data_IF_798658405667
#
_entry.id   IF_798658405667
#
_cell.length_a   1.000
_cell.length_b   1.000
_cell.length_c   1.000
_cell.angle_alpha   90.00
_cell.angle_beta   90.00
_cell.angle_gamma   90.00
#
_symmetry.space_group_name_H-M   'P 1'
#
loop_
_entity.id
_entity.type
_entity.pdbx_description
1 polymer ?
#
# COMPACT_ATOMS: atom_id res chain seq x y z
N UNK A 1 -13.63 8.29 -11.34
CA UNK A 1 -14.02 7.00 -10.14
C UNK A 1 -15.52 6.42 -9.51
N UNK A 2 -16.01 5.54 -9.66
CA UNK A 2 -16.95 5.51 -9.76
C UNK A 2 -17.69 4.46 -8.10
N UNK A 3 -18.32 4.61 -7.19
CA UNK A 3 -18.93 3.89 -6.11
C UNK A 3 -19.66 3.08 -6.53
N UNK A 4 -19.38 1.51 -6.87
CA UNK A 4 -20.02 0.90 -6.76
C UNK A 4 -20.61 -0.05 -5.62
N UNK A 5 -22.13 -0.44 -5.51
CA UNK A 5 -21.97 -1.46 -4.71
C UNK A 5 -22.39 -2.76 -5.22
N UNK A 6 -21.53 -3.71 -4.14
CA UNK A 6 -21.07 -4.91 -4.77
C UNK A 6 -22.36 -6.07 -3.94
N UNK A 7 -22.77 -6.91 -4.44
CA UNK A 7 -24.01 -7.88 -3.48
C UNK A 7 -23.30 -9.20 -3.54
N UNK A 8 -22.96 -9.96 -2.63
CA UNK A 8 -22.72 -11.39 -2.75
C UNK A 8 -23.74 -11.93 -2.52
N UNK A 9 -23.59 -13.51 -3.06
CA UNK A 9 -24.55 -14.82 -3.09
C UNK A 9 -24.86 -14.82 -1.52
N UNK A 10 -24.30 -14.78 -0.43
CA UNK A 10 -24.51 -14.76 1.01
C UNK A 10 -25.27 -14.22 1.45
N UNK A 11 -25.43 -12.73 0.75
CA UNK A 11 -26.11 -11.50 1.39
C UNK A 11 -25.23 -10.55 2.01
N UNK A 12 -23.69 -10.81 1.89
CA UNK A 12 -23.08 -9.51 2.03
C UNK A 12 -23.30 -8.43 1.29
N UNK A 13 -22.29 -7.37 1.46
CA UNK A 13 -22.49 -5.82 0.75
C UNK A 13 -21.28 -5.50 1.15
N UNK A 14 -20.30 -5.46 -0.31
CA UNK A 14 -19.46 -4.08 -0.46
C UNK A 14 -19.46 -3.11 -1.05
N UNK A 15 -18.81 -1.83 -0.65
CA UNK A 15 -18.16 -0.74 -1.68
C UNK A 15 -17.39 -0.74 -2.24
N UNK A 16 -16.75 -0.71 -3.79
CA UNK A 16 -15.78 -0.61 -4.01
C UNK A 16 -15.64 0.97 -5.24
N UNK A 17 -14.50 1.30 -4.96
CA UNK A 17 -14.04 2.42 -5.34
C UNK A 17 -13.86 2.13 -7.08
N UNK A 18 -14.51 1.49 -7.89
CA UNK A 18 -14.40 1.17 -9.06
C UNK A 18 -13.56 2.66 -10.42
N UNK A 19 -12.87 1.87 -11.28
CA UNK A 19 -12.53 2.80 -12.65
C UNK A 19 -11.79 4.05 -12.44
N UNK A 20 -10.45 3.96 -12.71
CA UNK A 20 -9.24 4.89 -12.83
C UNK A 20 -8.92 4.97 -11.25
N UNK A 21 -9.63 4.29 -10.26
CA UNK A 21 -8.84 4.21 -8.57
C UNK A 21 -7.14 4.03 -8.89
N UNK A 22 -6.82 3.26 -9.38
CA UNK A 22 -4.96 3.16 -9.62
C UNK A 22 -4.43 4.69 -10.17
N UNK A 23 -5.23 5.49 -11.00
CA UNK A 23 -4.53 6.98 -10.95
C UNK A 23 -4.75 8.03 -10.00
N UNK A 24 -5.64 7.44 -8.99
CA UNK A 24 -6.15 8.01 -7.91
C UNK A 24 -5.15 7.77 -6.77
N UNK A 25 -4.95 6.28 -6.74
CA UNK A 25 -3.71 6.05 -5.99
C UNK A 25 -2.34 6.54 -5.70
N UNK A 26 -2.22 6.60 -7.58
CA UNK A 26 -0.25 7.15 -7.86
C UNK A 26 -0.47 8.35 -7.81
N UNK A 27 -1.62 9.18 -7.86
CA UNK A 27 -1.77 11.14 -7.49
C UNK A 27 -1.27 11.00 -6.86
N UNK A 28 -1.85 10.53 -5.72
CA UNK A 28 -2.03 10.84 -3.72
C UNK A 28 -0.57 9.58 -3.46
N UNK A 29 0.38 9.27 -4.28
CA UNK A 29 1.48 8.01 -4.05
C UNK A 29 0.92 6.83 -2.82
N UNK A 30 -0.22 6.56 -2.94
CA UNK A 30 -0.82 5.38 -2.38
C UNK A 30 -0.03 4.50 -2.71
N UNK A 31 0.25 3.84 -1.51
CA UNK A 31 1.13 1.76 -1.94
C UNK A 31 0.91 0.88 -1.23
N UNK A 32 1.15 -0.50 -1.73
CA UNK A 32 0.42 -1.60 -0.79
C UNK A 32 1.12 -1.41 0.36
N UNK A 33 0.22 -1.79 1.37
CA UNK A 33 0.86 -1.83 3.26
C UNK A 33 0.11 -0.09 3.40
N UNK A 34 -0.03 1.03 2.80
CA UNK A 34 -0.32 1.72 3.35
C UNK A 34 -1.41 2.18 3.91
N UNK A 35 -1.66 2.69 5.73
CA UNK A 35 -2.84 3.35 6.24
C UNK A 35 -3.31 4.21 5.50
N UNK A 36 -4.54 4.08 4.87
CA UNK A 36 -5.43 5.25 3.98
C UNK A 36 -6.72 5.54 4.75
N UNK A 37 -6.93 6.69 5.28
CA UNK A 37 -7.96 7.77 5.54
C UNK A 37 -8.62 8.12 4.46
N UNK A 38 -10.07 7.44 5.12
CA UNK A 38 -11.36 8.10 4.27
C UNK A 38 -12.40 8.10 4.64
N UNK A 39 -13.14 9.76 4.22
CA UNK A 39 -14.11 10.11 4.88
C UNK A 39 -14.95 10.82 3.74
N UNK A 40 -16.21 10.45 4.03
CA UNK A 40 -17.33 10.30 3.10
C UNK A 40 -18.06 11.88 3.98
N UNK A 41 -18.44 12.34 2.88
CA UNK A 41 -18.95 13.84 2.89
C UNK A 41 -19.94 13.96 1.98
N UNK A 42 -20.89 15.48 2.25
CA UNK A 42 -22.07 15.98 1.12
C UNK A 42 -21.19 17.22 0.64
N UNK A 43 -21.00 17.77 -0.37
CA UNK A 43 -20.96 19.25 -0.97
C UNK A 43 -22.08 19.88 -0.62
N UNK A 44 -22.07 21.15 -1.04
CA UNK A 44 -22.72 22.09 -0.99
C UNK A 44 -24.35 21.95 -1.93
N UNK A 45 -23.95 21.27 -2.97
CA UNK A 45 -25.56 20.72 -4.18
C UNK A 45 -25.92 19.45 -3.15
N UNK A 46 -25.01 19.04 -2.26
CA UNK A 46 -25.84 17.70 -1.59
C UNK A 46 -25.15 16.28 -2.36
N UNK A 47 -23.96 16.51 -3.34
CA UNK A 47 -23.53 15.30 -3.91
C UNK A 47 -22.99 14.58 -3.17
N UNK A 48 -22.36 12.94 -3.06
CA UNK A 48 -21.80 12.31 -2.30
C UNK A 48 -20.22 12.71 -2.67
N UNK A 49 -19.25 13.12 -1.73
CA UNK A 49 -17.77 13.37 -1.63
C UNK A 49 -17.24 12.25 -0.66
N UNK A 50 -16.17 12.28 -1.28
CA UNK A 50 -14.69 11.47 -0.33
C UNK A 50 -13.24 12.17 -0.74
N UNK A 51 -12.94 12.52 0.98
CA UNK A 51 -11.42 12.74 1.08
C UNK A 51 -10.84 12.00 1.50
N UNK A 52 -9.70 11.61 0.97
CA UNK A 52 -8.55 10.52 0.82
C UNK A 52 -7.20 11.06 1.10
N UNK A 53 -6.57 10.63 2.75
CA UNK A 53 -5.54 10.85 3.25
C UNK A 53 -4.63 9.72 3.68
N UNK A 54 -3.02 10.07 3.01
CA UNK A 54 -2.21 8.72 2.98
C UNK A 54 -1.81 9.13 4.54
N UNK A 55 -1.66 7.67 5.31
CA UNK A 55 -1.21 7.79 6.81
C UNK A 55 0.24 6.90 6.64
N UNK A 56 0.43 6.87 5.35
CA UNK A 56 1.79 6.19 5.27
C UNK A 56 1.53 4.67 5.90
N UNK A 57 2.79 3.64 5.75
CA UNK A 57 2.79 2.25 6.44
C UNK A 57 2.97 2.53 8.15
N UNK A 58 2.17 2.03 8.58
CA UNK A 58 2.52 1.78 10.34
C UNK A 58 3.44 0.28 10.55
N UNK A 59 4.16 1.05 10.86
CA UNK A 59 5.37 0.14 10.90
C UNK A 59 5.62 0.18 12.56
N UNK A 60 4.51 -0.36 13.02
CA UNK A 60 4.50 -0.65 14.15
C UNK A 60 3.79 -2.46 14.59
N UNK A 61 3.78 -3.11 13.29
CA UNK A 61 3.84 -4.12 12.90
C UNK A 61 4.97 -4.54 11.68
N UNK A 62 6.03 -4.93 12.19
CA UNK A 62 7.23 -5.50 11.90
C UNK A 62 7.19 -6.63 12.25
N UNK A 63 6.32 -7.71 11.80
CA UNK A 63 6.39 -8.81 11.59
C UNK A 63 7.71 -9.48 11.57
N UNK A 64 8.38 -9.96 12.69
CA UNK A 64 9.82 -10.32 13.02
C UNK A 64 10.31 -10.94 12.09
N UNK A 65 10.90 -10.81 10.62
CA UNK A 65 11.39 -11.41 9.82
C UNK A 65 11.56 -12.89 10.55
N UNK A 66 11.64 -13.90 10.70
CA UNK A 66 12.25 -15.23 11.39
C UNK A 66 12.93 -15.76 10.27
N UNK A 67 14.42 -15.03 10.52
CA UNK A 67 15.76 -15.56 9.73
C UNK A 67 16.21 -17.14 10.17
N UNK A 68 15.54 -17.84 9.10
CA UNK A 68 15.74 -19.49 8.74
C UNK A 68 16.68 -18.79 7.83
N UNK A 69 18.20 -18.54 8.73
CA UNK A 69 18.93 -18.72 7.62
C UNK A 69 19.25 -20.10 7.46
N UNK A 70 19.04 -20.99 7.29
CA UNK A 70 19.97 -22.55 6.58
C UNK A 70 21.18 -22.21 5.97
N UNK A 71 21.79 -22.58 6.74
CA UNK A 71 23.70 -22.52 6.50
C UNK A 71 23.73 -23.77 5.46
N UNK A 72 23.95 -23.83 4.25
CA UNK A 72 24.37 -24.55 3.53
C UNK A 72 25.36 -24.04 2.31
N UNK A 73 26.45 -23.53 2.30
CA UNK A 73 27.52 -23.08 1.43
C UNK A 73 28.51 -22.60 1.51
N UNK A 74 29.69 -23.59 1.84
CA UNK A 74 31.31 -23.15 2.37
C UNK A 74 31.54 -22.88 0.38
N UNK A 75 32.18 -21.76 0.08
CA UNK A 75 33.12 -21.23 -1.01
C UNK A 75 33.24 -19.91 -0.78
N UNK A 76 34.51 -19.80 -0.15
CA UNK A 76 35.43 -18.37 -0.21
C UNK A 76 35.38 -17.45 -1.59
N UNK A 77 35.26 -15.99 -1.85
CA UNK A 77 36.77 -15.61 -1.54
C UNK A 77 36.52 -14.28 -1.44
N UNK A 78 37.00 -13.24 -0.59
CA UNK A 78 37.29 -11.77 -0.60
C UNK A 78 37.92 -11.12 -1.46
N UNK A 79 37.50 -9.83 -1.41
CA UNK A 79 38.68 -9.13 -2.17
C UNK A 79 38.15 -7.18 -1.42
N UNK A 80 38.75 -6.65 -0.68
CA UNK A 80 37.98 -5.26 -0.04
C UNK A 80 38.86 -4.44 -0.70
N UNK A 81 39.09 -3.58 -1.23
CA UNK A 81 39.52 -2.09 -1.30
C UNK A 81 40.91 -1.21 -1.97
N UNK A 82 40.74 -0.77 -2.87
CA UNK A 82 41.56 -0.08 -3.21
C UNK A 82 41.46 1.36 -4.05
N UNK A 83 41.05 2.17 -3.41
CA UNK A 83 40.75 3.37 -4.28
C UNK A 83 42.37 4.24 -4.38
N UNK A 84 42.41 5.09 -4.71
CA UNK A 84 42.85 6.42 -5.22
C UNK A 84 42.61 7.09 -6.81
N UNK A 85 42.10 8.13 -6.43
CA UNK A 85 42.04 9.14 -7.87
C UNK A 85 43.54 9.76 -7.93
N UNK A 86 43.94 9.82 -8.80
CA UNK A 86 44.55 10.92 -9.87
C UNK A 86 44.57 10.87 -11.32
#
# INVERSE_FOLDING_TARGET
MVLRKWEYRNGSRSYVLTKNWYKVASRKGFNVGDSVGVWFFRDTNGEPCFALANFGQNINNTQKSVDHTKNTGTACSSSTSGVTKE
#
